data_IF_643621927264
#
_entry.id   IF_643621927264
#
_cell.length_a   1.000
_cell.length_b   1.000
_cell.length_c   1.000
_cell.angle_alpha   90.00
_cell.angle_beta   90.00
_cell.angle_gamma   90.00
#
_symmetry.space_group_name_H-M   'P 1'
#
loop_
_entity.id
_entity.type
_entity.pdbx_description
1 polymer ?
#
# COMPACT_ATOMS: atom_id res chain seq x y z
N UNK A 1 1.05 25.20 24.39
CA UNK A 1 1.60 24.09 24.34
C UNK A 1 2.18 24.51 22.87
N UNK A 2 3.42 24.84 22.78
CA UNK A 2 3.61 24.83 21.23
C UNK A 2 3.87 23.29 20.52
N UNK A 3 3.18 23.16 19.76
CA UNK A 3 3.85 21.94 18.88
C UNK A 3 5.13 21.70 18.72
N UNK A 4 5.69 21.09 18.92
CA UNK A 4 6.68 20.58 18.32
C UNK A 4 7.02 20.17 16.80
N UNK A 5 7.19 21.33 16.07
CA UNK A 5 7.51 22.00 14.81
C UNK A 5 8.93 20.89 14.16
N UNK A 6 9.44 19.56 14.28
CA UNK A 6 10.89 19.65 13.89
C UNK A 6 10.92 19.70 12.41
N UNK A 7 11.61 20.35 11.69
CA UNK A 7 12.17 21.00 10.22
C UNK A 7 11.77 19.51 9.56
N UNK A 8 12.17 18.45 10.08
CA UNK A 8 11.73 17.36 9.33
C UNK A 8 10.69 16.45 8.54
N UNK A 9 9.55 17.02 9.54
CA UNK A 9 7.60 16.68 9.30
C UNK A 9 7.26 17.90 8.35
N UNK A 10 8.19 19.28 8.67
CA UNK A 10 7.37 20.23 7.47
C UNK A 10 8.00 19.65 6.08
N UNK A 11 9.13 19.31 5.76
CA UNK A 11 10.02 18.54 4.44
C UNK A 11 9.06 17.38 3.94
N UNK A 12 8.58 16.44 4.89
CA UNK A 12 8.12 15.55 4.66
C UNK A 12 6.51 15.23 4.51
N UNK A 13 6.07 17.03 4.95
CA UNK A 13 4.82 17.19 4.78
C UNK A 13 4.37 18.45 3.27
N UNK A 14 5.13 19.27 3.02
CA UNK A 14 5.37 19.56 1.90
C UNK A 14 5.57 18.97 0.20
N UNK A 15 5.80 17.90 0.62
CA UNK A 15 5.65 16.42 -0.66
C UNK A 15 4.26 15.68 -0.30
N UNK A 16 3.81 15.22 -1.66
CA UNK A 16 2.92 13.97 -1.95
C UNK A 16 3.27 12.79 -1.01
N UNK A 17 2.38 12.61 -0.04
CA UNK A 17 2.42 11.55 0.78
C UNK A 17 1.24 10.20 1.26
N UNK A 18 1.25 9.30 1.30
CA UNK A 18 0.08 8.45 1.36
C UNK A 18 -0.49 8.06 2.66
N UNK A 19 -1.08 8.40 3.32
CA UNK A 19 -1.34 7.86 4.82
C UNK A 19 -2.32 7.06 4.68
N UNK A 20 -1.87 5.48 4.92
CA UNK A 20 -2.22 4.59 5.57
C UNK A 20 -3.01 4.33 6.58
N UNK A 21 -3.95 3.67 6.34
CA UNK A 21 -5.19 3.09 8.18
C UNK A 21 -4.46 1.92 8.22
N UNK A 22 -3.90 1.88 9.38
CA UNK A 22 -3.27 0.96 10.49
C UNK A 22 -3.81 -0.43 10.25
N UNK A 23 -5.13 -0.27 10.63
CA UNK A 23 -6.02 -0.98 11.30
C UNK A 23 -6.74 -1.73 9.68
N UNK A 24 -6.58 -0.91 8.71
CA UNK A 24 -6.85 -1.08 7.03
C UNK A 24 -5.33 -2.34 7.04
N UNK A 25 -4.64 -2.05 6.95
CA UNK A 25 -3.23 -2.32 6.91
C UNK A 25 -2.85 -3.73 7.20
N UNK A 26 -3.91 -3.89 8.48
CA UNK A 26 -3.34 -5.48 8.95
C UNK A 26 -4.68 -6.46 8.91
N UNK A 27 -5.91 -5.78 8.21
CA UNK A 27 -7.08 -6.56 7.88
C UNK A 27 -6.77 -6.75 5.98
N UNK A 28 -6.28 -6.02 5.32
CA UNK A 28 -6.36 -6.38 4.42
C UNK A 28 -4.83 -6.96 3.49
N UNK A 29 -3.33 -5.84 3.87
CA UNK A 29 -1.94 -6.66 4.07
C UNK A 29 -1.60 -5.10 3.21
N UNK A 30 -0.30 -5.07 3.03
CA UNK A 30 0.14 -3.74 2.82
C UNK A 30 -0.08 -3.20 1.59
N UNK A 31 -0.17 -4.32 0.55
CA UNK A 31 -0.62 -3.20 -0.91
C UNK A 31 -1.58 -2.96 -1.32
N UNK A 32 -2.77 -4.06 -0.86
CA UNK A 32 -3.81 -3.73 -0.55
C UNK A 32 -4.32 -2.26 0.20
N UNK A 33 -4.02 -2.28 1.51
CA UNK A 33 -4.39 -0.77 1.81
C UNK A 33 -3.82 0.84 1.42
N UNK A 34 -2.18 0.34 1.02
CA UNK A 34 -1.53 1.58 0.40
C UNK A 34 -2.25 2.11 -0.92
N UNK A 35 -2.62 0.67 -2.10
CA UNK A 35 -3.28 1.29 -3.55
C UNK A 35 -4.44 1.75 -3.07
N UNK A 36 -5.64 1.18 -1.59
CA UNK A 36 -6.84 1.86 -1.35
C UNK A 36 -6.76 3.28 -0.58
N UNK A 37 -5.75 3.78 -0.19
CA UNK A 37 -5.46 4.85 0.18
C UNK A 37 -5.17 5.65 -0.86
N UNK A 38 -4.25 5.23 -1.51
CA UNK A 38 -4.02 6.35 -2.92
C UNK A 38 -5.40 6.17 -4.20
N UNK A 39 -6.19 5.25 -4.13
CA UNK A 39 -7.19 5.22 -5.13
C UNK A 39 -8.41 6.78 -4.12
N UNK A 40 -8.19 6.56 -3.15
CA UNK A 40 -9.34 7.23 -2.21
C UNK A 40 -8.54 8.81 -2.40
N UNK A 41 -7.43 9.17 -2.05
CA UNK A 41 -6.66 10.37 -2.56
C UNK A 41 -6.82 10.51 -4.14
N UNK A 42 -7.12 9.77 -4.88
CA UNK A 42 -7.12 10.14 -6.35
C UNK A 42 -8.78 10.37 -6.80
N UNK A 43 -9.34 9.56 -6.08
CA UNK A 43 -10.96 10.01 -6.55
C UNK A 43 -11.40 11.51 -5.59
N UNK A 44 -10.92 11.70 -4.35
CA UNK A 44 -10.85 12.74 -3.81
C UNK A 44 -10.54 14.05 -4.91
N UNK A 45 -9.36 13.80 -5.42
CA UNK A 45 -8.84 14.54 -6.65
C UNK A 45 -9.56 14.58 -7.63
N UNK A 46 -10.08 14.17 -8.42
CA UNK A 46 -11.19 13.76 -9.35
C UNK A 46 -12.64 14.58 -8.88
N UNK A 47 -13.06 14.09 -8.02
CA UNK A 47 -14.44 14.81 -7.46
C UNK A 47 -14.11 16.05 -7.07
N UNK A 48 -13.61 17.00 -6.94
CA UNK A 48 -13.36 18.24 -5.88
C UNK A 48 -13.06 18.71 -7.27
N UNK A 49 -12.73 18.19 -8.70
CA UNK A 49 -12.86 18.99 -10.11
C UNK A 49 -13.80 18.31 -11.09
N UNK A 50 -14.96 17.79 -10.58
CA UNK A 50 -16.29 17.28 -11.41
C UNK A 50 -15.19 16.51 -12.72
N UNK A 51 -14.39 15.69 -12.44
CA UNK A 51 -14.01 15.01 -13.44
C UNK A 51 -13.86 13.38 -13.54
N UNK A 52 -15.14 13.01 -12.23
CA UNK A 52 -15.53 11.68 -12.15
C UNK A 52 -16.39 11.62 -13.52
N UNK A 53 -16.78 9.98 -14.17
CA UNK A 53 -17.46 9.86 -15.00
C UNK A 53 -19.07 10.28 -14.39
N UNK A 54 -20.34 9.98 -15.32
CA UNK A 54 -21.77 10.24 -15.05
C UNK A 54 -21.84 9.19 -13.90
N UNK A 55 -21.16 7.56 -13.88
CA UNK A 55 -21.14 6.59 -12.76
C UNK A 55 -20.36 6.46 -11.32
N UNK A 56 -19.28 7.41 -11.34
CA UNK A 56 -18.52 7.67 -10.57
C UNK A 56 -17.14 7.41 -11.02
N UNK A 57 -16.98 6.74 -12.11
CA UNK A 57 -15.43 6.51 -12.26
C UNK A 57 -14.61 7.71 -12.35
N UNK A 58 -13.28 7.22 -11.92
CA UNK A 58 -12.21 7.74 -12.28
C UNK A 58 -10.99 7.09 -13.44
N UNK A 59 -10.28 7.85 -13.97
CA UNK A 59 -9.34 6.79 -15.07
C UNK A 59 -7.68 6.70 -14.23
N UNK A 60 -7.35 5.81 -14.31
CA UNK A 60 -5.97 5.29 -13.82
C UNK A 60 -4.57 4.32 -14.55
N UNK A 61 -3.81 4.91 -14.83
CA UNK A 61 -2.63 4.04 -15.61
C UNK A 61 -2.36 3.16 -14.46
N UNK A 62 -1.74 2.40 -15.23
CA UNK A 62 -0.77 1.17 -13.95
C UNK A 62 1.00 1.90 -13.76
N UNK A 63 0.97 2.77 -14.69
CA UNK A 63 2.11 3.85 -14.51
C UNK A 63 1.92 4.24 -13.29
N UNK A 64 0.85 5.95 -13.61
CA UNK A 64 0.18 6.37 -12.52
C UNK A 64 0.18 5.92 -10.99
N UNK A 65 -0.37 5.01 -11.10
CA UNK A 65 -0.53 4.07 -9.93
C UNK A 65 1.36 3.84 -9.41
N UNK A 66 1.86 2.99 -10.12
CA UNK A 66 3.23 2.83 -9.21
C UNK A 66 4.04 4.03 -9.35
N UNK A 67 3.63 5.16 -9.82
CA UNK A 67 4.17 6.53 -9.43
C UNK A 67 3.93 6.90 -8.18
N UNK A 68 2.48 6.60 -7.90
CA UNK A 68 1.83 7.38 -6.65
C UNK A 68 2.64 6.24 -5.73
N UNK A 69 2.51 4.71 -5.65
CA UNK A 69 2.29 3.74 -4.99
C UNK A 69 3.97 2.89 -4.48
N UNK A 70 4.51 3.33 -5.67
CA UNK A 70 5.81 2.20 -5.86
C UNK A 70 5.71 0.31 -6.13
N UNK A 71 4.26 -0.09 -6.10
CA UNK A 71 3.89 -1.31 -6.43
C UNK A 71 3.70 -1.53 -7.60
N UNK A 72 4.40 -2.47 -7.91
CA UNK A 72 4.70 -3.41 -9.10
C UNK A 72 3.47 -3.54 -9.77
N UNK A 73 3.18 -3.71 -11.42
CA UNK A 73 2.07 -4.04 -11.73
C UNK A 73 1.25 -5.54 -11.08
N UNK A 74 2.01 -6.58 -11.32
CA UNK A 74 1.59 -8.21 -10.86
C UNK A 74 1.42 -8.06 -9.35
N UNK A 75 1.55 -6.94 -8.39
CA UNK A 75 1.05 -7.04 -7.03
C UNK A 75 0.05 -5.93 -6.96
N UNK A 76 -0.13 -4.83 -7.89
CA UNK A 76 -1.69 -3.83 -8.31
C UNK A 76 -2.39 -4.86 -8.93
N UNK A 77 -2.61 -5.94 -9.76
CA UNK A 77 -3.57 -6.30 -9.70
C UNK A 77 -4.20 -7.78 -8.75
N UNK A 78 -3.10 -8.04 -8.25
CA UNK A 78 -3.31 -9.03 -7.10
C UNK A 78 -4.69 -8.16 -5.91
N UNK A 79 -3.94 -6.72 -5.72
CA UNK A 79 -4.33 -5.93 -4.59
C UNK A 79 -5.37 -5.39 -4.97
N UNK A 80 -6.01 -5.21 -6.37
CA UNK A 80 -7.13 -4.87 -7.30
C UNK A 80 -8.01 -5.56 -7.41
N UNK A 81 -7.74 -6.70 -7.39
CA UNK A 81 -8.83 -7.89 -7.04
C UNK A 81 -9.05 -8.14 -6.10
N UNK A 82 -8.37 -8.18 -4.83
CA UNK A 82 -8.67 -8.50 -3.51
C UNK A 82 -9.76 -7.28 -3.10
N UNK A 83 -9.46 -6.27 -3.42
CA UNK A 83 -10.40 -4.40 -3.05
C UNK A 83 -11.44 -4.57 -3.80
N UNK A 84 -11.82 -5.34 -4.99
CA UNK A 84 -13.18 -5.55 -6.11
C UNK A 84 -13.86 -6.39 -4.82
N UNK A 85 -13.27 -7.87 -4.94
CA UNK A 85 -14.05 -9.10 -4.28
C UNK A 85 -14.17 -8.60 -3.08
N UNK A 86 -13.93 -7.68 -2.07
CA UNK A 86 -14.40 -7.64 -0.75
C UNK A 86 -15.80 -5.70 -0.86
N UNK A 87 -15.45 -5.56 -2.06
CA UNK A 87 -16.84 -4.30 -2.45
C UNK A 87 -16.24 -3.36 -2.24
N UNK A 88 -14.88 -2.74 -1.99
CA UNK A 88 -14.42 -1.47 -1.49
C UNK A 88 -14.29 -0.65 -2.76
N UNK A 89 -13.70 -1.18 -4.07
CA UNK A 89 -13.78 -0.80 -5.00
C UNK A 89 -14.71 -1.53 -5.91
N UNK A 90 -15.03 -0.34 -7.65
CA UNK A 90 -15.39 -0.99 -8.52
C UNK A 90 -13.85 -1.05 -10.02
N UNK A 91 -13.81 -1.79 -10.60
CA UNK A 91 -12.78 -1.52 -11.80
C UNK A 91 -13.27 -1.92 -13.30
N UNK A 92 -13.35 -0.86 -14.38
CA UNK A 92 -13.48 -1.52 -15.63
C UNK A 92 -12.24 -1.17 -16.17
N UNK A 93 -11.52 -1.89 -17.20
CA UNK A 93 -10.75 -1.70 -17.91
C UNK A 93 -11.33 -1.54 -19.47
N UNK A 94 -10.82 -0.49 -19.85
CA UNK A 94 -11.65 -0.25 -21.37
C UNK A 94 -10.52 0.42 -21.86
N UNK A 95 -10.56 0.55 -23.19
CA UNK A 95 -9.40 1.32 -24.48
C UNK A 95 -8.40 1.00 -24.78
N UNK A 96 -7.78 1.30 -25.79
CA UNK A 96 -6.48 0.44 -26.09
C UNK A 96 -5.22 1.74 -26.15
N UNK A 97 -4.49 1.79 -25.17
CA UNK A 97 -3.84 0.88 -24.63
C UNK A 97 -4.64 1.02 -23.13
N UNK A 98 -4.85 -0.42 -22.58
CA UNK A 98 -5.85 -0.78 -21.71
C UNK A 98 -6.19 0.62 -20.82
N UNK A 99 -6.93 1.57 -20.37
CA UNK A 99 -6.74 2.17 -19.02
C UNK A 99 -8.00 1.43 -17.98
N UNK A 100 -7.38 1.53 -16.54
CA UNK A 100 -8.10 1.03 -15.83
C UNK A 100 -9.10 2.23 -15.29
N UNK A 101 -10.17 1.89 -15.01
CA UNK A 101 -11.48 2.83 -14.47
C UNK A 101 -11.91 2.63 -13.03
N UNK A 102 -11.44 2.98 -11.96
CA UNK A 102 -12.13 2.94 -10.69
C UNK A 102 -13.30 3.40 -10.11
N UNK A 103 -13.97 3.32 -9.34
CA UNK A 103 -14.95 3.64 -8.65
C UNK A 103 -14.62 3.37 -7.01
N UNK A 104 -15.01 4.26 -6.49
CA UNK A 104 -14.99 4.12 -4.34
C UNK A 104 -16.60 3.74 -4.31
N UNK A 105 -16.52 2.57 -3.64
CA UNK A 105 -17.65 1.78 -3.63
C UNK A 105 -17.84 2.31 -1.97
N UNK A 106 -18.89 3.31 -1.59
CA UNK A 106 -19.17 3.86 -0.40
C UNK A 106 -20.12 2.95 0.38
N UNK A 107 -19.44 2.03 1.02
CA UNK A 107 -20.09 1.21 1.93
C UNK A 107 -19.43 1.19 3.56
N UNK A 108 -20.07 1.77 4.08
CA UNK A 108 -19.49 2.30 5.42
C UNK A 108 -19.85 0.63 6.72
N UNK A 109 -20.10 -0.15 6.23
CA UNK A 109 -20.35 -1.42 7.00
C UNK A 109 -18.77 -2.30 6.97
N UNK A 110 -18.90 -2.71 5.00
CA UNK A 110 -17.67 -3.17 4.98
C UNK A 110 -16.44 -2.43 5.50
N UNK A 111 -16.23 -1.33 5.27
CA UNK A 111 -15.08 -0.57 6.21
C UNK A 111 -15.06 -0.74 7.66
N UNK A 112 -15.86 -0.94 8.16
CA UNK A 112 -16.15 -1.17 9.97
C UNK A 112 -15.83 -2.16 10.12
N UNK A 113 -16.39 -3.42 9.45
CA UNK A 113 -15.90 -4.59 10.02
C UNK A 113 -14.03 -4.86 9.83
N UNK A 114 -13.37 -4.68 8.47
CA UNK A 114 -12.50 -4.72 7.91
C UNK A 114 -11.51 -3.57 9.14
N UNK A 115 -12.06 -2.47 9.86
CA UNK A 115 -11.30 -1.86 10.90
C UNK A 115 -11.65 -2.28 12.12
N UNK A 116 -12.69 -2.87 12.30
CA UNK A 116 -12.40 -3.84 13.68
C UNK A 116 -11.37 -5.03 13.66
N UNK A 117 -11.71 -5.99 12.44
CA UNK A 117 -10.90 -7.15 12.25
C UNK A 117 -9.61 -6.23 12.26
N UNK A 118 -8.92 -6.10 11.40
CA UNK A 118 -7.92 -4.84 12.43
C UNK A 118 -7.28 -4.83 13.29
N UNK A 119 -7.95 -4.07 13.99
CA UNK A 119 -7.74 -3.53 15.34
C UNK A 119 -7.53 -5.40 16.44
N UNK A 120 -8.24 -6.03 15.53
CA UNK A 120 -8.34 -7.58 16.50
C UNK A 120 -6.90 -7.88 16.21
N UNK A 121 -6.65 -7.90 15.14
CA UNK A 121 -5.14 -8.88 14.79
C UNK A 121 -4.03 -8.11 14.78
N UNK A 122 -3.80 -6.48 14.98
CA UNK A 122 -2.71 -5.89 15.60
C UNK A 122 -2.71 -6.47 17.05
N UNK A 123 -3.65 -6.35 18.03
CA UNK A 123 -4.08 -6.71 19.16
C UNK A 123 -3.18 -7.85 19.42
N UNK A 124 -3.67 -9.00 18.54
CA UNK A 124 -3.38 -10.41 18.83
C UNK A 124 -2.20 -10.69 18.61
N UNK A 125 -1.37 -9.83 17.59
CA UNK A 125 -0.33 -9.94 17.04
C UNK A 125 0.89 -9.09 18.54
N UNK A 126 0.86 -8.31 18.96
CA UNK A 126 1.48 -7.46 20.27
C UNK A 126 1.34 -8.56 21.23
N UNK A 127 0.29 -8.93 21.66
CA UNK A 127 -0.03 -10.22 22.98
C UNK A 127 1.30 -11.44 22.76
N UNK A 128 1.20 -12.12 21.29
CA UNK A 128 2.09 -12.81 21.19
C UNK A 128 3.12 -12.60 21.27
N UNK A 129 3.98 -11.12 21.02
CA UNK A 129 5.60 -10.64 21.57
C UNK A 129 5.42 -10.70 23.08
N UNK A 130 4.61 -10.17 23.20
CA UNK A 130 4.67 -9.89 24.89
C UNK A 130 4.60 -11.10 25.95
N UNK A 131 4.26 -12.34 25.41
CA UNK A 131 4.08 -13.36 25.66
C UNK A 131 5.38 -14.12 25.71
N UNK A 132 6.14 -14.53 24.28
CA UNK A 132 7.52 -14.62 23.73
C UNK A 132 7.93 -14.31 25.24
N UNK A 133 8.29 -12.36 24.85
CA UNK A 133 9.30 -12.07 25.96
C UNK A 133 8.93 -12.59 27.20
N UNK A 134 7.79 -13.25 28.28
CA UNK A 134 7.96 -13.59 29.46
C UNK A 134 8.63 -14.75 29.49
N UNK A 135 8.54 -15.48 28.11
CA UNK A 135 9.01 -16.60 28.70
C UNK A 135 10.39 -16.70 28.34
N UNK A 136 10.72 -16.31 27.68
CA UNK A 136 12.40 -15.81 27.32
C UNK A 136 13.17 -15.13 28.47
N UNK A 137 12.28 -14.16 29.73
CA UNK A 137 12.66 -13.95 30.57
C UNK A 137 12.69 -14.36 31.81
N UNK A 138 11.65 -15.23 31.53
CA UNK A 138 11.71 -16.52 32.58
C UNK A 138 13.00 -17.61 32.48
N UNK A 139 12.84 -18.09 31.25
CA UNK A 139 14.39 -18.80 31.06
C UNK A 139 15.88 -18.24 31.26
N UNK A 140 16.08 -16.88 31.04
CA UNK A 140 17.08 -16.58 31.94
C UNK A 140 17.77 -16.25 33.26
N UNK A 141 16.22 -16.39 33.96
CA UNK A 141 16.58 -16.54 35.67
C UNK A 141 16.41 -17.45 35.87
N UNK A 142 16.93 -18.55 35.03
CA UNK A 142 18.04 -19.91 36.02
C UNK A 142 19.20 -20.08 35.65
N UNK A 143 20.13 -19.73 36.56
CA UNK A 143 21.61 -20.72 36.95
C UNK A 143 21.46 -21.29 38.40
N UNK A 144 21.58 -22.09 38.74
CA UNK A 144 23.08 -23.52 39.13
C UNK A 144 22.40 -24.55 39.46
N UNK A 145 23.36 -25.34 38.62
CA UNK A 145 23.87 -26.79 39.31
C UNK A 145 23.15 -28.04 38.38
N UNK A 146 23.64 -28.94 38.09
CA UNK A 146 24.04 -29.85 37.74
C UNK A 146 24.45 -31.31 37.24
N UNK A 147 25.10 -31.19 36.22
CA UNK A 147 25.99 -32.72 35.72
C UNK A 147 25.19 -32.97 34.79
N UNK A 148 26.27 -33.12 33.41
CA UNK A 148 26.48 -34.27 32.40
C UNK A 148 25.52 -35.59 32.16
N UNK A 149 25.64 -35.41 30.59
CA UNK A 149 26.64 -36.88 30.13
C UNK A 149 26.66 -36.62 28.47
N UNK A 150 27.72 -36.83 27.95
CA UNK A 150 27.82 -36.52 26.62
C UNK A 150 27.45 -37.63 25.40
N UNK A 151 27.48 -37.11 24.43
CA UNK A 151 27.85 -37.77 22.78
C UNK A 151 27.19 -37.34 21.30
N UNK A 152 28.21 -37.44 20.61
CA UNK A 152 29.27 -37.61 20.11
C UNK A 152 29.23 -36.75 18.62
N UNK A 153 30.80 -36.52 18.21
CA UNK A 153 31.39 -36.36 16.54
C UNK A 153 30.78 -35.69 15.36
N UNK A 154 31.24 -35.51 14.65
CA UNK A 154 32.46 -34.65 14.18
C UNK A 154 32.31 -32.93 13.47
N UNK A 155 33.59 -32.69 13.42
CA UNK A 155 33.83 -31.67 12.57
C UNK A 155 34.67 -32.25 11.31
N UNK A 156 34.30 -31.20 10.07
CA UNK A 156 35.31 -30.98 9.16
C UNK A 156 35.07 -29.57 8.50
N UNK A 157 35.64 -28.83 8.52
CA UNK A 157 35.35 -27.86 8.03
C UNK A 157 36.36 -27.41 6.84
N UNK A 158 35.59 -27.22 5.60
CA UNK A 158 36.13 -26.69 4.48
C UNK A 158 35.18 -25.31 3.46
N UNK A 159 35.83 -23.96 3.82
CA UNK A 159 35.80 -23.36 2.79
C UNK A 159 34.14 -22.34 2.32
N UNK A 160 34.28 -21.09 2.64
CA UNK A 160 33.70 -20.01 2.61
C UNK A 160 34.43 -19.95 0.54
N UNK A 161 33.35 -19.20 -0.44
CA UNK A 161 33.96 -18.45 -1.39
C UNK A 161 32.47 -17.36 -1.50
N UNK A 162 33.46 -16.29 -1.21
CA UNK A 162 32.85 -14.64 -1.78
C UNK A 162 32.47 -14.82 -3.05
N UNK A 163 30.68 -13.88 -2.87
CA UNK A 163 30.22 -13.31 -4.50
C UNK A 163 30.05 -11.87 -4.00
N UNK A 164 30.48 -11.09 -5.12
CA UNK A 164 30.96 -9.92 -5.03
C UNK A 164 29.42 -8.68 -5.21
N UNK A 165 29.54 -7.86 -4.39
CA UNK A 165 28.15 -7.02 -4.64
C UNK A 165 28.77 -6.42 -6.42
N UNK A 166 27.76 -6.41 -6.74
CA UNK A 166 27.33 -5.86 -8.16
C UNK A 166 26.39 -4.15 -7.51
N UNK A 167 27.58 -3.58 -8.16
CA UNK A 167 26.68 -1.89 -7.81
C UNK A 167 25.79 -1.74 -9.27
N UNK A 168 24.89 -1.02 -8.90
CA UNK A 168 23.59 -0.91 -9.81
C UNK A 168 23.43 0.82 -9.15
N UNK A 169 23.89 1.20 -10.67
CA UNK A 169 24.27 2.65 -11.23
C UNK A 169 22.99 3.52 -10.69
N UNK A 170 23.15 4.85 -10.08
CA UNK A 170 21.95 5.91 -10.52
C UNK A 170 22.10 6.45 -11.65
N UNK A 171 20.98 6.63 -11.73
CA UNK A 171 20.48 7.82 -13.08
C UNK A 171 18.99 8.58 -12.05
N UNK A 172 19.48 9.92 -11.99
CA UNK A 172 18.83 10.82 -11.31
C UNK A 172 17.13 10.57 -12.06
N UNK A 173 16.35 11.51 -11.21
CA UNK A 173 16.13 12.78 -10.58
C UNK A 173 15.36 13.80 -11.86
N UNK A 174 14.10 14.06 -10.65
CA UNK A 174 13.20 14.58 -11.76
C UNK A 174 11.66 14.35 -10.89
N UNK A 175 11.54 15.26 -9.71
CA UNK A 175 10.12 15.67 -8.68
C UNK A 175 9.30 16.57 -10.09
N UNK A 176 8.34 16.18 -9.89
CA UNK A 176 7.24 17.54 -10.80
C UNK A 176 5.92 16.41 -11.33
N UNK A 177 4.97 16.73 -11.08
CA UNK A 177 3.73 16.50 -11.88
C UNK A 177 3.48 15.22 -12.81
N UNK A 178 2.19 14.81 -11.77
CA UNK A 178 1.78 13.75 -12.69
C UNK A 178 1.02 14.39 -14.32
N UNK A 179 1.43 13.64 -15.32
CA UNK A 179 1.63 13.71 -17.08
C UNK A 179 0.18 14.27 -17.20
N UNK A 180 0.44 16.14 -17.85
CA UNK A 180 -0.45 16.69 -18.18
C UNK A 180 -1.61 16.22 -19.55
N UNK A 181 -0.73 15.15 -19.68
CA UNK A 181 -1.15 14.94 -21.29
C UNK A 181 -2.38 14.01 -21.43
N UNK A 182 -2.84 12.83 -20.28
CA UNK A 182 -3.73 11.75 -20.44
C UNK A 182 -5.37 13.13 -20.04
N UNK A 183 -5.15 13.94 -19.70
CA UNK A 183 -6.14 14.69 -19.31
C UNK A 183 -6.10 15.47 -20.47
N UNK A 184 -5.70 16.13 -21.97
CA UNK A 184 -6.03 15.96 -23.15
C UNK A 184 -7.20 14.98 -23.99
N UNK A 185 -6.80 13.58 -23.62
CA UNK A 185 -6.57 11.99 -24.05
C UNK A 185 -8.14 11.72 -23.59
N UNK A 186 -8.52 12.24 -22.39
CA UNK A 186 -10.21 12.13 -22.00
C UNK A 186 -11.08 13.46 -22.21
N UNK A 187 -10.68 14.61 -22.22
CA UNK A 187 -11.62 15.89 -22.92
C UNK A 187 -11.96 15.64 -23.94
N UNK A 188 -10.84 14.94 -24.78
CA UNK A 188 -11.24 14.62 -25.96
C UNK A 188 -11.96 13.03 -26.87
N UNK A 189 -12.17 12.78 -25.87
CA UNK A 189 -13.59 11.09 -25.77
C UNK A 189 -14.22 11.28 -24.40
N UNK A 190 -14.21 12.51 -24.08
CA UNK A 190 -15.57 12.47 -23.02
C UNK A 190 -17.50 12.79 -24.24
N UNK A 191 -18.20 12.34 -23.14
CA UNK A 191 -19.26 12.29 -24.05
C UNK A 191 -19.75 13.42 -24.52
N UNK A 192 -20.24 13.35 -25.72
CA UNK A 192 -20.33 14.04 -26.80
C UNK A 192 -21.92 14.41 -26.15
N UNK A 193 -22.44 16.02 -25.70
CA UNK A 193 -23.14 16.73 -25.37
C UNK A 193 -23.70 16.15 -26.80
N UNK A 194 -25.42 15.22 -26.21
CA UNK A 194 -26.09 15.30 -27.42
C UNK A 194 -27.10 16.72 -27.34
N UNK A 195 -26.77 17.50 -28.48
CA UNK A 195 -27.95 19.14 -28.40
C UNK A 195 -29.06 18.35 -29.09
N UNK A 196 -29.91 18.37 -27.91
CA UNK A 196 -31.50 18.64 -28.10
C UNK A 196 -31.91 20.25 -28.59
N UNK A 197 -32.15 19.88 -30.23
CA UNK A 197 -32.86 21.21 -30.80
C UNK A 197 -34.05 20.55 -30.58
N UNK A 198 -34.66 21.73 -30.27
CA UNK A 198 -36.09 21.79 -30.22
C UNK A 198 -36.87 21.29 -31.56
#
# INVERSE_FOLDING_TARGET
MSKLNHPIFDLLRADAHISVNKALRWALGNDEATIYSELLSRNAYFSDRDKLDPDGFFFNTIEDLYAGTHIADKAQRSAITNLKNLGLIDVKVQGIPAMRFFKIIDCPTILSDLLQKGKMLALNARNATKMHSITKRSELVLPLGKGNKKKNKAEHFTGVPDKPLEQENNVGGGGGSLPRDDLRMWAASGPKKRSFNG
#
